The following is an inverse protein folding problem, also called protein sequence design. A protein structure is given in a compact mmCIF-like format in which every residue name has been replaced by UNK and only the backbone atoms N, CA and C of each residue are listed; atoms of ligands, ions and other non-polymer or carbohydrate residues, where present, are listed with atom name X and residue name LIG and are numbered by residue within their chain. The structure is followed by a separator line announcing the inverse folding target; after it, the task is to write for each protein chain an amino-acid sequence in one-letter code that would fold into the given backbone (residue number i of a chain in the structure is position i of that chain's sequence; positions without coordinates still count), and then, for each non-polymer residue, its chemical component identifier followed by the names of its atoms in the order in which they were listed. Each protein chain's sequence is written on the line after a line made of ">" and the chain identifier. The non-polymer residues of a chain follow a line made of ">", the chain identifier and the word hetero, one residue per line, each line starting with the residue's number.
data_IF_514564728167
#
_entry.id   IF_514564728167
#
_cell.length_a   1.000
_cell.length_b   1.000
_cell.length_c   1.000
_cell.angle_alpha   90.00
_cell.angle_beta   90.00
_cell.angle_gamma   90.00
#
_symmetry.space_group_name_H-M   'P 1'
#
loop_
_entity.id
_entity.type
_entity.pdbx_description
1 polymer ?
#
# COMPACT_ATOMS: atom_id res chain seq x y z
N UNK A 1 -3.27 33.08 29.82
CA UNK A 1 -3.44 34.23 28.38
C UNK A 1 -2.06 34.93 27.77
N UNK A 2 -1.32 34.51 27.40
CA UNK A 2 -0.34 36.01 27.11
C UNK A 2 0.57 35.33 26.20
N UNK A 3 0.26 34.37 25.37
CA UNK A 3 1.80 34.22 24.66
C UNK A 3 1.15 33.83 22.92
N UNK A 4 0.77 34.58 22.16
CA UNK A 4 0.45 34.82 20.63
C UNK A 4 0.84 35.93 20.07
N UNK A 5 0.68 36.97 20.82
CA UNK A 5 0.64 38.56 20.08
C UNK A 5 2.16 38.26 19.84
N UNK A 6 3.55 38.14 19.77
CA UNK A 6 4.39 38.29 19.24
C UNK A 6 4.80 37.82 18.17
N UNK A 7 3.95 36.28 17.56
CA UNK A 7 3.89 35.80 16.52
C UNK A 7 2.80 36.56 15.37
N UNK A 8 1.51 36.87 15.80
CA UNK A 8 0.62 38.24 15.05
C UNK A 8 1.73 39.39 14.45
N UNK A 9 2.18 39.86 15.23
CA UNK A 9 3.13 40.96 15.63
C UNK A 9 3.76 40.79 14.35
N UNK A 10 4.93 40.06 14.30
CA UNK A 10 5.55 39.29 13.06
C UNK A 10 4.91 39.79 11.95
N UNK A 11 4.40 38.64 11.60
CA UNK A 11 3.58 38.41 10.48
C UNK A 11 2.56 39.49 10.11
N UNK A 12 1.90 40.78 10.99
CA UNK A 12 1.56 41.70 10.41
C UNK A 12 2.70 43.12 9.96
N UNK A 13 4.31 42.63 10.77
CA UNK A 13 5.20 43.75 10.42
C UNK A 13 5.74 42.88 9.46
N UNK A 14 5.87 41.61 8.61
CA UNK A 14 6.18 41.07 7.28
C UNK A 14 5.13 42.13 6.53
N UNK A 15 3.67 41.60 6.63
CA UNK A 15 2.76 41.94 5.60
C UNK A 15 2.92 43.22 5.39
N UNK A 16 3.06 44.47 6.15
CA UNK A 16 3.06 45.73 6.23
C UNK A 16 4.50 45.91 5.21
N UNK A 17 5.72 45.33 5.39
CA UNK A 17 6.66 45.45 4.96
C UNK A 17 6.95 45.32 3.06
N UNK A 18 6.19 43.94 2.89
CA UNK A 18 5.86 43.72 1.83
C UNK A 18 5.04 44.44 0.99
N UNK A 19 4.05 45.14 1.64
CA UNK A 19 3.16 46.54 0.70
C UNK A 19 4.17 47.52 0.92
N UNK A 20 4.95 48.06 1.55
CA UNK A 20 5.63 49.15 1.79
C UNK A 20 6.61 48.47 0.14
N UNK A 21 7.25 47.27 0.08
CA UNK A 21 7.97 47.00 -0.66
C UNK A 21 7.52 46.85 -2.18
N UNK A 22 6.00 46.57 -2.22
CA UNK A 22 5.25 46.58 -3.72
C UNK A 22 5.17 47.87 -3.92
N UNK A 23 5.03 49.46 -3.38
CA UNK A 23 4.30 50.28 -3.61
C UNK A 23 5.56 51.17 -3.67
N UNK A 24 6.44 50.72 -3.19
CA UNK A 24 7.88 51.80 -3.29
C UNK A 24 8.83 51.36 -4.36
N UNK A 25 8.60 50.24 -4.67
CA UNK A 25 9.51 49.42 -5.64
C UNK A 25 8.88 47.76 -6.57
N UNK A 26 8.23 48.52 -7.36
CA UNK A 26 6.87 47.96 -8.29
C UNK A 26 7.92 47.17 -9.24
N UNK A 27 8.56 47.77 -10.32
CA UNK A 27 9.48 47.38 -11.08
C UNK A 27 10.16 46.03 -10.36
N UNK A 28 11.37 46.48 -9.54
CA UNK A 28 11.97 45.40 -8.69
C UNK A 28 11.06 44.23 -8.13
N UNK A 29 9.35 43.93 -7.86
CA UNK A 29 9.12 43.43 -6.87
C UNK A 29 7.98 42.26 -8.15
N UNK A 30 8.13 43.15 -9.18
CA UNK A 30 7.00 42.16 -10.30
C UNK A 30 7.57 42.33 -11.78
N UNK A 31 8.58 42.59 -12.07
CA UNK A 31 9.73 42.22 -13.20
C UNK A 31 10.89 41.54 -12.44
N UNK A 32 11.58 42.46 -12.09
CA UNK A 32 12.92 41.02 -11.33
C UNK A 32 12.70 39.96 -10.39
N UNK A 33 12.23 39.78 -9.56
CA UNK A 33 11.84 38.64 -8.41
C UNK A 33 11.47 37.50 -9.26
N UNK A 34 10.27 37.66 -10.26
CA UNK A 34 9.95 36.42 -10.85
C UNK A 34 11.21 36.00 -11.99
N UNK A 35 12.09 36.95 -12.99
CA UNK A 35 12.95 36.59 -13.75
C UNK A 35 14.39 35.93 -12.63
N UNK A 36 14.52 35.87 -11.93
CA UNK A 36 16.16 35.75 -10.99
C UNK A 36 15.33 34.32 -10.28
N UNK A 37 13.96 34.68 -9.71
CA UNK A 37 13.30 32.93 -9.45
C UNK A 37 12.97 31.98 -10.56
N UNK A 38 13.08 32.22 -11.76
CA UNK A 38 13.12 31.72 -13.03
C UNK A 38 14.92 30.95 -12.71
N UNK A 39 15.52 31.62 -12.89
CA UNK A 39 17.20 31.29 -12.70
C UNK A 39 17.86 30.56 -11.73
N UNK A 40 17.04 30.38 -10.84
CA UNK A 40 17.14 29.14 -9.27
C UNK A 40 17.00 28.01 -9.88
N UNK A 41 18.13 26.80 -9.32
CA UNK A 41 17.55 25.44 -9.63
C UNK A 41 16.33 25.55 -9.44
N UNK A 42 15.22 24.53 -9.84
CA UNK A 42 14.29 24.52 -9.05
C UNK A 42 13.70 23.44 -8.27
N UNK A 43 14.70 22.44 -7.99
CA UNK A 43 15.57 21.68 -6.54
C UNK A 43 15.55 22.83 -5.31
N UNK A 44 16.02 24.09 -5.28
CA UNK A 44 16.36 24.91 -4.31
C UNK A 44 15.09 25.91 -3.75
N UNK A 45 14.54 26.11 -5.03
CA UNK A 45 12.79 27.05 -5.33
C UNK A 45 11.89 25.97 -4.58
N UNK A 46 12.02 24.79 -4.63
CA UNK A 46 11.09 24.00 -4.03
C UNK A 46 11.35 24.24 -2.48
N UNK A 47 12.45 23.47 -1.94
CA UNK A 47 13.29 23.42 -0.53
C UNK A 47 12.92 24.70 0.01
N UNK A 48 12.54 25.92 -0.73
CA UNK A 48 12.78 27.45 -0.32
C UNK A 48 11.05 27.91 0.19
N UNK A 49 10.53 27.41 -0.71
CA UNK A 49 9.27 27.65 -0.52
C UNK A 49 8.20 26.27 0.24
N UNK A 50 8.46 25.10 0.56
CA UNK A 50 8.35 24.36 0.99
C UNK A 50 8.33 24.20 2.21
N UNK A 51 10.06 25.42 2.61
CA UNK A 51 10.13 25.37 4.80
C UNK A 51 8.65 26.17 5.33
N UNK A 52 8.18 27.71 4.33
CA UNK A 52 7.01 28.37 4.98
C UNK A 52 6.12 27.57 4.92
N UNK A 53 5.88 26.52 3.46
CA UNK A 53 4.71 26.30 3.51
C UNK A 53 4.34 25.00 4.66
N UNK A 54 5.38 24.69 5.19
CA UNK A 54 5.53 23.33 6.48
C UNK A 54 5.00 24.01 7.82
N UNK A 55 5.29 25.43 7.66
CA UNK A 55 5.33 26.12 9.21
C UNK A 55 4.05 26.98 8.95
N UNK A 56 3.18 27.03 7.90
CA UNK A 56 1.91 27.51 7.90
C UNK A 56 1.47 26.17 7.98
N UNK A 57 1.02 24.91 7.39
CA UNK A 57 0.73 23.53 7.83
C UNK A 57 0.73 22.99 9.09
N UNK A 58 1.84 23.45 9.68
CA UNK A 58 1.32 23.08 11.03
C UNK A 58 0.66 23.44 11.94
N UNK A 59 0.44 24.33 12.33
CA UNK A 59 -0.99 25.28 13.39
C UNK A 59 -1.99 24.85 12.26
N UNK A 60 -2.15 24.53 10.96
CA UNK A 60 -3.57 24.64 10.16
C UNK A 60 -3.88 22.85 11.06
N UNK A 61 -2.82 21.98 11.03
CA UNK A 61 -3.24 20.68 11.23
C UNK A 61 -3.67 20.49 12.56
N UNK A 62 -2.63 21.23 13.38
CA UNK A 62 -2.97 21.37 14.77
C UNK A 62 -4.65 22.10 14.95
N UNK A 63 -5.49 22.68 14.33
CA UNK A 63 -6.31 24.03 14.54
C UNK A 63 -7.57 22.68 13.89
N UNK A 64 -7.07 21.55 12.83
CA UNK A 64 -7.93 21.02 12.38
C UNK A 64 -8.34 19.67 13.11
N UNK A 65 -7.40 18.95 14.15
CA UNK A 65 -7.29 18.71 14.65
C UNK A 65 -8.05 18.68 16.24
N UNK A 66 -7.64 19.83 16.69
CA UNK A 66 -8.75 20.68 18.08
C UNK A 66 -10.01 20.75 17.55
N UNK A 67 -10.06 21.44 16.58
CA UNK A 67 -11.82 22.00 16.27
C UNK A 67 -12.72 21.68 15.79
N UNK A 68 -12.45 20.05 15.01
CA UNK A 68 -12.94 19.47 14.17
C UNK A 68 -13.10 20.07 12.83
N UNK A 69 -12.53 21.10 12.38
CA UNK A 69 -13.00 21.38 11.09
C UNK A 69 -12.33 20.97 9.97
N UNK A 70 -13.56 20.14 8.77
CA UNK A 70 -13.00 20.03 8.25
C UNK A 70 -12.11 20.77 6.98
N UNK A 71 -10.91 20.97 7.08
CA UNK A 71 -10.15 21.27 5.67
C UNK A 71 -10.37 20.26 4.49
N UNK A 72 -10.34 21.19 3.54
CA UNK A 72 -11.31 20.80 2.25
C UNK A 72 -10.62 19.35 1.73
N UNK A 73 -11.70 18.34 1.03
CA UNK A 73 -11.46 17.11 0.77
C UNK A 73 -10.45 16.89 -0.08
N UNK A 74 -9.56 17.58 -0.72
CA UNK A 74 -8.54 17.67 -1.70
C UNK A 74 -7.08 17.51 -0.84
N UNK A 75 -6.74 17.62 0.94
CA UNK A 75 -5.87 17.41 1.37
C UNK A 75 -6.15 16.41 2.57
N UNK A 76 -7.56 15.91 2.27
CA UNK A 76 -7.93 15.00 3.33
C UNK A 76 -7.15 13.49 2.80
N UNK A 77 -7.63 14.01 1.33
CA UNK A 77 -7.01 12.49 0.51
C UNK A 77 -5.38 12.44 0.66
N UNK A 78 -4.57 12.94 0.44
CA UNK A 78 -3.68 13.40 0.49
C UNK A 78 -2.53 12.49 2.05
N UNK A 79 -3.63 12.55 3.18
CA UNK A 79 -2.83 12.87 4.32
C UNK A 79 -3.36 11.18 4.96
N UNK A 80 -4.74 11.01 4.56
CA UNK A 80 -6.01 9.86 5.04
C UNK A 80 -5.94 9.52 3.69
N UNK A 81 -5.85 8.35 2.96
CA UNK A 81 -6.62 7.44 1.73
C UNK A 81 -8.03 7.26 2.85
N UNK A 82 -9.27 7.23 2.18
CA UNK A 82 -10.44 7.06 2.81
C UNK A 82 -10.23 5.64 3.43
N UNK A 83 -10.09 5.55 4.78
CA UNK A 83 -9.80 4.15 5.38
C UNK A 83 -10.70 4.07 6.61
N UNK A 84 -11.87 4.86 6.56
CA UNK A 84 -12.75 4.19 7.60
C UNK A 84 -14.10 4.44 6.92
N UNK A 85 -14.09 4.55 5.76
CA UNK A 85 -15.45 3.79 4.81
C UNK A 85 -15.41 2.91 4.38
N UNK A 86 -14.59 2.42 3.27
CA UNK A 86 -14.76 1.55 2.29
C UNK A 86 -13.90 -0.04 2.81
N UNK A 87 -13.34 -0.24 3.96
CA UNK A 87 -12.92 -1.31 4.61
C UNK A 87 -14.62 -2.29 4.79
N UNK A 88 -15.08 -2.26 4.00
CA UNK A 88 -16.44 -3.19 4.11
C UNK A 88 -15.94 -4.51 3.63
N UNK A 89 -16.29 -5.43 4.25
CA UNK A 89 -16.43 -6.97 3.25
C UNK A 89 -17.35 -6.77 1.94
N UNK A 90 -16.80 -7.66 1.08
CA UNK A 90 -17.03 -7.72 -0.29
C UNK A 90 -17.90 -8.60 0.41
N UNK A 91 -19.31 -8.70 -1.01
CA UNK A 91 -20.46 -8.96 -0.97
C UNK A 91 -20.51 -10.98 -1.83
N UNK A 92 -20.69 -11.38 -1.06
CA UNK A 92 -20.36 -12.65 -1.87
C UNK A 92 -21.80 -13.57 -2.61
N UNK A 93 -21.60 -13.32 -3.83
CA UNK A 93 -22.89 -14.74 -4.35
C UNK A 93 -22.81 -16.29 -4.32
N UNK A 94 -21.59 -16.56 -3.40
CA UNK A 94 -21.28 -17.67 -3.27
C UNK A 94 -20.46 -18.33 -2.65
N UNK A 95 -19.83 -19.31 -1.85
CA UNK A 95 -18.64 -19.14 -1.42
C UNK A 95 -18.55 -20.36 -1.24
N UNK A 96 -17.21 -20.65 -1.82
CA UNK A 96 -16.49 -21.91 -2.70
C UNK A 96 -15.68 -22.53 -1.48
N UNK A 97 -16.01 -23.70 -1.27
CA UNK A 97 -15.49 -24.12 0.35
C UNK A 97 -13.68 -24.52 -0.49
N UNK A 98 -12.74 -24.62 -0.06
CA UNK A 98 -11.47 -25.19 -0.15
C UNK A 98 -11.35 -26.45 1.40
N UNK A 99 -10.53 -27.48 0.46
CA UNK A 99 -9.27 -28.38 1.21
C UNK A 99 -8.10 -27.34 1.37
N UNK A 100 -7.81 -26.50 2.08
CA UNK A 100 -6.40 -25.41 2.39
C UNK A 100 -5.18 -26.33 2.84
N UNK A 101 -5.41 -27.35 3.28
CA UNK A 101 -4.47 -28.32 4.32
C UNK A 101 -3.85 -29.10 3.00
N UNK A 102 -4.41 -29.61 1.97
CA UNK A 102 -3.83 -30.57 0.99
C UNK A 102 -3.18 -29.94 -0.24
N UNK A 103 -3.44 -28.39 -0.10
CA UNK A 103 -2.55 -27.68 -1.37
C UNK A 103 -1.27 -27.12 -1.16
N UNK A 104 -0.52 -27.04 -2.28
CA UNK A 104 0.65 -26.14 -1.87
C UNK A 104 0.41 -24.76 -1.95
N UNK A 105 1.33 -23.91 -1.01
CA UNK A 105 0.96 -22.57 -1.24
C UNK A 105 2.67 -22.04 -1.55
N UNK A 106 2.55 -20.98 -2.35
CA UNK A 106 3.49 -19.79 -3.07
C UNK A 106 2.88 -18.81 -2.61
N UNK A 107 4.02 -17.76 -2.39
CA UNK A 107 3.94 -16.23 -2.62
C UNK A 107 5.41 -16.19 -3.69
N UNK A 108 4.83 -15.85 -4.54
CA UNK A 108 5.50 -14.93 -5.94
C UNK A 108 6.17 -13.42 -5.62
N UNK A 109 7.13 -13.24 -5.80
CA UNK A 109 8.29 -11.79 -5.47
C UNK A 109 8.78 -11.32 -6.32
N UNK A 110 8.10 -10.57 -7.25
CA UNK A 110 8.73 -9.98 -8.68
C UNK A 110 9.47 -8.92 -8.60
N UNK A 111 11.34 -8.83 -9.02
CA UNK A 111 11.86 -8.14 -9.32
C UNK A 111 12.11 -7.43 -7.54
N UNK A 112 12.53 -8.40 -6.72
CA UNK A 112 12.90 -8.03 -5.01
C UNK A 112 14.38 -8.21 -4.95
N UNK A 113 15.55 -7.30 -4.59
CA UNK A 113 16.74 -7.52 -4.05
C UNK A 113 17.00 -8.16 -2.45
N UNK A 114 15.51 -7.73 -2.10
CA UNK A 114 15.64 -8.53 -0.69
C UNK A 114 15.94 -9.61 -0.02
N UNK A 115 16.43 -9.63 1.17
CA UNK A 115 16.87 -10.73 2.20
C UNK A 115 15.60 -11.03 2.51
N UNK A 116 14.78 -12.26 1.68
CA UNK A 116 13.27 -13.19 2.40
C UNK A 116 14.01 -13.41 3.73
N UNK A 117 14.66 -14.34 3.95
CA UNK A 117 15.03 -14.96 5.12
C UNK A 117 14.90 -14.01 6.63
N UNK A 118 15.37 -12.61 6.30
CA UNK A 118 15.33 -11.83 7.42
C UNK A 118 14.23 -11.41 7.44
N UNK A 119 13.50 -10.93 6.67
CA UNK A 119 11.96 -10.68 5.89
C UNK A 119 10.67 -11.59 7.00
N UNK A 120 11.06 -12.54 6.16
CA UNK A 120 9.94 -13.69 6.82
C UNK A 120 10.40 -13.87 8.58
N UNK A 121 11.32 -13.89 9.10
CA UNK A 121 11.79 -14.00 10.51
C UNK A 121 11.23 -12.99 11.21
N UNK A 122 11.38 -11.95 10.76
CA UNK A 122 10.80 -10.30 10.96
C UNK A 122 9.37 -10.79 11.49
N UNK A 123 8.59 -10.94 10.22
CA UNK A 123 7.24 -11.78 10.20
C UNK A 123 7.05 -12.46 11.47
N UNK A 124 7.41 -13.76 11.41
CA UNK A 124 7.60 -14.70 12.38
C UNK A 124 7.95 -14.89 13.95
N UNK A 125 8.76 -13.80 13.81
CA UNK A 125 8.58 -13.43 15.66
C UNK A 125 7.80 -12.90 16.16
N UNK A 126 6.79 -11.85 15.02
CA UNK A 126 5.53 -11.22 15.40
C UNK A 126 4.04 -12.01 15.57
N UNK A 127 4.36 -13.42 14.85
CA UNK A 127 3.35 -14.03 14.92
C UNK A 127 3.80 -15.45 15.93
N UNK A 128 3.40 -15.55 16.80
CA UNK A 128 4.60 -16.37 18.37
C UNK A 128 4.07 -17.99 17.36
N UNK A 129 5.63 -18.29 17.11
CA UNK A 129 5.73 -19.43 17.68
C UNK A 129 5.46 -20.64 16.37
N UNK A 130 4.62 -20.83 15.89
CA UNK A 130 4.01 -21.84 15.01
C UNK A 130 4.84 -22.32 13.85
N UNK A 131 5.87 -21.30 13.33
CA UNK A 131 6.53 -22.01 11.86
C UNK A 131 8.06 -21.64 12.45
N UNK A 132 9.26 -22.26 12.04
CA UNK A 132 10.56 -21.57 11.94
C UNK A 132 10.64 -21.33 9.96
N UNK A 133 11.71 -20.55 9.73
CA UNK A 133 11.96 -20.08 8.62
C UNK A 133 12.83 -21.16 8.39
N UNK A 134 13.11 -22.30 8.52
CA UNK A 134 13.72 -23.39 7.89
C UNK A 134 13.15 -24.26 7.07
N UNK A 135 11.77 -24.17 7.80
CA UNK A 135 10.43 -25.09 7.00
C UNK A 135 10.16 -24.21 5.69
N UNK A 136 10.45 -23.25 5.21
CA UNK A 136 10.46 -22.11 4.22
C UNK A 136 10.96 -22.82 3.34
N UNK A 137 10.81 -22.80 1.71
CA UNK A 137 11.45 -23.12 0.33
C UNK A 137 11.62 -21.65 -0.01
N UNK A 138 12.71 -21.44 -0.14
CA UNK A 138 12.83 -19.94 -0.88
C UNK A 138 13.87 -20.19 -2.41
N UNK A 139 12.99 -20.52 -3.42
CA UNK A 139 13.56 -20.26 -4.93
C UNK A 139 14.04 -18.92 -5.23
N UNK A 140 15.27 -18.95 -6.18
CA UNK A 140 15.30 -17.56 -6.77
C UNK A 140 16.32 -17.86 -8.63
N UNK A 141 14.98 -17.20 -9.59
CA UNK A 141 15.13 -17.82 -10.47
C UNK A 141 15.75 -16.66 -11.12
N UNK A 142 16.40 -15.33 -10.76
CA UNK A 142 16.88 -14.08 -11.00
C UNK A 142 15.70 -13.03 -11.56
N UNK A 143 14.49 -13.29 -11.91
CA UNK A 143 13.44 -12.69 -12.38
C UNK A 143 12.28 -12.43 -11.31
N UNK A 144 12.05 -14.00 -10.10
CA UNK A 144 11.66 -13.89 -9.51
C UNK A 144 11.63 -14.57 -7.96
N UNK A 145 11.73 -14.26 -7.37
CA UNK A 145 11.63 -15.22 -6.06
C UNK A 145 10.36 -15.80 -5.57
N UNK A 146 10.68 -17.57 -5.64
CA UNK A 146 9.53 -18.54 -5.11
C UNK A 146 9.54 -18.72 -3.87
N UNK A 147 8.53 -18.86 -2.92
CA UNK A 147 8.57 -18.91 -1.35
C UNK A 147 7.10 -19.65 -1.18
N UNK A 148 7.72 -20.99 -1.03
CA UNK A 148 7.00 -22.60 -0.92
C UNK A 148 7.00 -22.22 0.67
N UNK A 149 5.70 -22.34 1.24
CA UNK A 149 5.16 -22.64 2.09
C UNK A 149 5.13 -23.92 3.13
N UNK A 150 5.14 -24.13 4.30
CA UNK A 150 4.88 -25.45 4.96
C UNK A 150 3.80 -25.71 4.73
N UNK A 151 3.36 -27.08 4.35
CA UNK A 151 2.09 -27.53 3.88
C UNK A 151 0.83 -27.61 5.41
N UNK A 152 1.46 -27.40 6.60
CA UNK A 152 0.47 -27.29 7.57
C UNK A 152 0.34 -25.51 8.03
N UNK A 153 0.87 -24.57 7.19
CA UNK A 153 0.32 -23.29 7.52
C UNK A 153 -1.33 -23.36 7.28
N UNK A 154 -1.98 -22.35 8.08
CA UNK A 154 -2.95 -21.72 8.59
C UNK A 154 -3.60 -21.56 7.09
N UNK A 155 -5.11 -21.31 6.71
CA UNK A 155 -5.56 -20.33 6.02
C UNK A 155 -5.27 -19.19 6.85
N UNK A 156 -5.22 -18.45 7.56
CA UNK A 156 -5.27 -17.16 7.53
C UNK A 156 -3.81 -17.45 8.19
N UNK A 157 -2.73 -17.76 8.25
CA UNK A 157 -1.41 -17.33 8.05
C UNK A 157 -0.94 -17.39 7.35
N UNK A 158 -1.33 -17.96 6.72
CA UNK A 158 -0.75 -17.61 4.91
C UNK A 158 -1.22 -16.78 4.28
N UNK A 159 -2.76 -16.55 4.49
CA UNK A 159 -3.34 -14.86 3.63
C UNK A 159 -2.67 -13.53 4.22
N UNK A 160 -1.86 -13.81 5.43
CA UNK A 160 -1.78 -12.54 6.21
C UNK A 160 -0.24 -12.29 5.82
N UNK A 161 0.47 -13.24 5.24
CA UNK A 161 1.62 -13.42 4.33
C UNK A 161 1.40 -12.75 3.03
N UNK A 162 0.60 -12.77 2.72
CA UNK A 162 0.62 -12.80 1.54
C UNK A 162 0.10 -10.90 1.47
N UNK A 163 -0.48 -10.58 2.03
CA UNK A 163 -1.04 -9.47 3.19
C UNK A 163 -0.08 -8.42 3.32
N UNK A 164 0.89 -8.96 4.48
CA UNK A 164 2.10 -8.44 4.74
C UNK A 164 3.07 -8.21 3.17
N UNK A 165 3.41 -9.20 2.36
CA UNK A 165 4.17 -8.72 1.50
C UNK A 165 3.67 -7.34 0.24
N UNK A 166 2.24 -7.38 0.21
CA UNK A 166 2.13 -6.92 -0.71
C UNK A 166 2.21 -5.40 0.08
N UNK A 167 1.84 -5.48 1.02
CA UNK A 167 2.30 -3.84 2.08
C UNK A 167 3.64 -3.49 1.75
N UNK A 168 4.63 -4.71 2.38
CA UNK A 168 5.97 -4.03 2.53
C UNK A 168 6.50 -3.62 0.72
N UNK A 169 6.41 -4.77 0.10
CA UNK A 169 6.96 -4.65 -1.08
C UNK A 169 5.89 -3.33 -1.78
N UNK A 170 5.29 -3.55 -1.94
CA UNK A 170 4.31 -2.42 -2.36
C UNK A 170 3.19 -2.97 -3.76
N UNK A 171 2.50 -2.01 -4.42
CA UNK A 171 1.77 -2.32 -5.31
C UNK A 171 2.18 -3.28 -6.42
N UNK A 172 1.22 -4.85 -6.60
CA UNK A 172 1.45 -5.65 -7.80
C UNK A 172 3.02 -5.73 -7.80
N UNK A 173 4.15 -6.15 -6.60
CA UNK A 173 5.12 -6.39 -6.31
C UNK A 173 5.50 -8.11 -6.18
N UNK A 174 4.37 -8.57 -5.43
CA UNK A 174 4.21 -9.83 -4.82
C UNK A 174 2.64 -10.57 -5.47
N UNK A 175 2.16 -11.66 -5.11
CA UNK A 175 1.22 -12.29 -5.04
C UNK A 175 1.00 -13.49 -4.35
N UNK A 176 0.07 -14.20 -3.86
CA UNK A 176 -0.31 -15.52 -3.46
C UNK A 176 -0.44 -16.65 -4.40
N UNK A 177 -0.60 -17.59 -4.39
CA UNK A 177 -0.70 -18.92 -5.13
C UNK A 177 -1.21 -19.66 -4.69
N UNK A 178 -2.24 -20.58 -4.58
CA UNK A 178 -2.56 -21.93 -4.06
C UNK A 178 -3.04 -22.76 -5.14
N UNK A 179 -1.81 -24.33 -5.06
CA UNK A 179 -2.50 -25.14 -5.92
C UNK A 179 -2.58 -26.37 -5.52
N UNK A 180 -3.86 -26.47 -5.96
CA UNK A 180 -4.13 -28.49 -5.47
C UNK A 180 -4.80 -28.86 -6.58
N UNK A 181 -5.12 -30.12 -6.97
CA UNK A 181 -5.84 -30.77 -7.58
C UNK A 181 -6.77 -30.33 -8.31
N UNK A 182 -7.71 -29.60 -7.38
CA UNK A 182 -9.34 -29.45 -7.88
C UNK A 182 -9.13 -27.57 -8.00
N UNK A 183 -8.66 -27.31 -7.08
CA UNK A 183 -8.66 -25.81 -7.13
C UNK A 183 -7.15 -25.00 -7.04
N UNK A 184 -7.06 -23.83 -8.01
CA UNK A 184 -6.10 -23.21 -8.33
C UNK A 184 -6.27 -21.68 -8.40
N UNK A 185 -5.63 -21.06 -7.43
CA UNK A 185 -6.16 -19.78 -7.29
C UNK A 185 -4.66 -18.86 -6.82
N UNK A 186 -5.17 -17.62 -7.65
CA UNK A 186 -4.49 -16.39 -7.40
C UNK A 186 -4.88 -15.56 -6.30
N UNK A 187 -4.05 -14.61 -5.20
CA UNK A 187 -4.64 -13.71 -4.27
C UNK A 187 -3.73 -12.77 -4.03
N UNK A 188 -3.97 -11.39 -3.79
CA UNK A 188 -3.42 -10.47 -3.38
C UNK A 188 -4.11 -9.51 -2.68
N UNK A 189 -3.68 -8.46 -2.15
CA UNK A 189 -4.21 -7.29 -1.53
C UNK A 189 -5.06 -6.58 -2.37
N UNK A 190 -6.03 -6.14 -1.97
CA UNK A 190 -6.96 -4.79 -2.67
C UNK A 190 -6.37 -3.39 -1.92
N UNK A 191 -5.71 -3.20 -3.10
CA UNK A 191 -5.33 -1.73 -2.48
C UNK A 191 -6.31 -0.72 -1.90
N UNK A 192 -7.56 -1.14 -2.41
CA UNK A 192 -8.92 0.08 -1.73
C UNK A 192 -8.67 0.00 -0.64
N UNK A 193 -8.51 -1.48 0.10
CA UNK A 193 -8.99 -1.76 1.57
C UNK A 193 -7.94 -2.48 2.44
N UNK A 194 -8.37 -1.94 3.74
CA UNK A 194 -7.10 -2.98 4.36
C UNK A 194 -7.23 -4.48 4.50
N UNK A 195 -8.05 -5.04 4.97
CA UNK A 195 -8.53 -5.97 5.27
C UNK A 195 -9.04 -7.00 4.06
N UNK A 196 -8.95 -6.69 3.00
CA UNK A 196 -9.78 -7.45 1.89
C UNK A 196 -8.81 -7.96 1.45
N UNK A 197 -8.50 -8.78 0.85
CA UNK A 197 -7.53 -9.67 -0.09
C UNK A 197 -8.88 -9.87 -1.17
N UNK A 198 -7.88 -9.90 -2.39
CA UNK A 198 -8.54 -10.22 -3.93
C UNK A 198 -8.09 -11.07 -4.90
N UNK A 199 -8.93 -11.69 -5.88
CA UNK A 199 -8.20 -13.03 -6.62
C UNK A 199 -8.98 -13.16 -7.31
N UNK A 200 -8.38 -14.23 -8.70
CA UNK A 200 -9.00 -14.77 -9.20
C UNK A 200 -8.70 -16.53 -9.53
N UNK A 201 -9.60 -17.15 -9.51
CA UNK A 201 -9.47 -19.10 -9.83
C UNK A 201 -8.60 -19.06 -10.72
N UNK A 202 -8.22 -20.19 -11.43
CA UNK A 202 -7.60 -20.85 -13.03
C UNK A 202 -8.76 -20.68 -13.88
N UNK A 203 -10.19 -20.70 -13.19
CA UNK A 203 -11.34 -20.62 -14.21
C UNK A 203 -11.81 -19.67 -14.41
N UNK A 204 -11.00 -18.53 -13.85
CA UNK A 204 -10.95 -16.78 -13.60
C UNK A 204 -12.44 -16.43 -13.10
N UNK A 205 -12.86 -16.89 -12.00
CA UNK A 205 -13.52 -16.60 -11.28
C UNK A 205 -12.94 -15.66 -10.31
N UNK A 206 -13.60 -14.46 -9.92
CA UNK A 206 -13.14 -13.55 -8.94
C UNK A 206 -13.45 -13.63 -7.57
N UNK A 207 -12.72 -13.33 -6.67
CA UNK A 207 -13.38 -13.85 -5.00
C UNK A 207 -12.35 -12.60 -4.60
N UNK A 208 -13.43 -12.75 -3.38
CA UNK A 208 -12.69 -11.95 -1.86
C UNK A 208 -12.05 -12.60 -1.23
N UNK A 209 -11.92 -12.31 0.20
CA UNK A 209 -11.05 -12.91 1.32
C UNK A 209 -10.84 -11.72 2.20
N UNK A 210 -11.73 -12.03 3.45
CA UNK A 210 -11.91 -10.80 4.45
C UNK A 210 -11.14 -11.15 5.81
N UNK A 211 -10.37 -10.65 5.71
CA UNK A 211 -8.88 -10.74 6.70
C UNK A 211 -9.52 -10.97 8.61
N UNK A 212 -10.61 -9.77 8.52
CA UNK A 212 -11.68 -10.09 10.02
C UNK A 212 -12.56 -10.71 10.39
N UNK A 213 -12.72 -11.59 9.06
CA UNK A 213 -13.57 -12.99 9.65
C UNK A 213 -12.94 -13.70 10.14
N UNK A 214 -13.31 -14.69 11.00
CA UNK A 214 -13.21 -15.99 11.12
C UNK A 214 -12.64 -17.22 10.31
N UNK A 215 -11.40 -16.70 10.25
CA UNK A 215 -10.80 -17.40 8.69
C UNK A 215 -10.37 -19.03 9.29
N UNK A 216 -10.12 -19.53 10.24
CA UNK A 216 -9.41 -20.66 11.26
C UNK A 216 -11.00 -21.68 10.92
N UNK A 217 -12.42 -20.93 11.14
CA UNK A 217 -13.43 -22.15 10.80
C UNK A 217 -14.01 -21.41 9.60
N UNK A 218 -13.94 -20.76 9.22
CA UNK A 218 -14.39 -20.75 7.61
C UNK A 218 -13.32 -21.04 6.25
N UNK A 219 -12.87 -21.43 5.90
CA UNK A 219 -12.41 -21.89 4.79
C UNK A 219 -12.98 -21.41 3.73
N UNK A 220 -13.12 -20.64 2.82
CA UNK A 220 -13.87 -20.10 2.05
C UNK A 220 -13.34 -19.37 0.47
N UNK A 221 -13.56 -19.59 -0.39
CA UNK A 221 -13.22 -17.99 -1.29
C UNK A 221 -14.86 -17.04 -1.34
N UNK A 222 -14.95 -15.96 -1.32
CA UNK A 222 -16.38 -15.28 -1.34
C UNK A 222 -15.89 -15.04 -2.78
N UNK A 223 -17.29 -15.81 -3.41
CA UNK A 223 -17.07 -15.56 -5.27
C UNK A 223 -18.25 -14.53 -5.26
N UNK A 224 -17.07 -13.09 -6.04
CA UNK A 224 -18.15 -12.05 -6.66
C UNK A 224 -17.38 -11.26 -7.82
N UNK A 225 -18.64 -11.52 -8.94
CA UNK A 225 -17.98 -11.02 -10.31
C UNK A 225 -18.27 -9.75 -10.94
N UNK A 226 -18.58 -8.50 -9.14
CA UNK A 226 -18.37 -7.54 -9.61
C UNK A 226 -17.41 -7.06 -9.20
N UNK A 227 -16.74 -8.11 -8.60
CA UNK A 227 -14.97 -7.08 -8.69
C UNK A 227 -13.91 -6.50 -9.74
N UNK A 228 -13.32 -5.92 -9.22
CA UNK A 228 -13.06 -5.20 -10.23
C UNK A 228 -11.63 -5.52 -10.28
N UNK A 229 -10.72 -6.28 -10.77
CA UNK A 229 -9.04 -6.53 -11.03
C UNK A 229 -8.58 -5.80 -11.98
N UNK A 230 -7.52 -5.85 -12.18
CA UNK A 230 -7.01 -4.86 -13.68
C UNK A 230 -6.44 -6.24 -14.37
N UNK A 231 -7.23 -6.30 -15.42
CA UNK A 231 -6.85 -7.64 -17.10
C UNK A 231 -5.60 -7.44 -16.98
N UNK A 232 -4.75 -6.46 -17.14
CA UNK A 232 -3.16 -6.15 -17.33
C UNK A 232 -2.48 -7.03 -16.47
N UNK A 233 -2.93 -6.99 -14.75
CA UNK A 233 -2.10 -7.61 -13.72
C UNK A 233 -2.88 -8.97 -14.09
N UNK A 234 -4.16 -9.75 -14.04
CA UNK A 234 -4.21 -10.88 -14.14
C UNK A 234 -3.72 -11.87 -15.47
N UNK A 235 -3.31 -10.84 -16.46
CA UNK A 235 -2.48 -12.06 -17.91
C UNK A 235 -0.73 -11.70 -17.15
N UNK A 236 -0.60 -10.77 -16.49
CA UNK A 236 0.82 -10.59 -16.29
C UNK A 236 1.43 -11.81 -15.11
N UNK A 237 0.05 -12.00 -14.31
CA UNK A 237 0.52 -13.31 -13.07
C UNK A 237 0.40 -14.66 -14.34
N UNK A 238 -0.67 -14.64 -15.24
CA UNK A 238 -1.03 -16.38 -15.73
C UNK A 238 -0.01 -16.12 -16.21
N UNK A 239 1.43 -15.28 -16.88
CA UNK A 239 1.87 -15.66 -17.96
C UNK A 239 3.92 -15.86 -16.89
N UNK A 240 3.64 -14.97 -15.84
CA UNK A 240 4.93 -15.35 -14.73
C UNK A 240 4.59 -17.00 -14.42
N UNK A 241 3.58 -17.88 -14.24
CA UNK A 241 3.28 -18.70 -13.59
C UNK A 241 3.73 -19.75 -14.63
N UNK A 242 3.13 -19.71 -15.97
CA UNK A 242 3.66 -20.67 -16.92
C UNK A 242 5.23 -20.71 -17.26
N UNK A 243 6.05 -19.08 -17.10
CA UNK A 243 7.04 -19.59 -17.36
C UNK A 243 7.80 -19.91 -16.44
N UNK A 244 7.62 -20.08 -15.14
CA UNK A 244 8.29 -20.20 -13.58
C UNK A 244 8.37 -22.14 -13.86
N UNK A 245 7.51 -22.52 -14.81
CA UNK A 245 6.70 -23.95 -14.78
C UNK A 245 7.48 -24.56 -15.72
N UNK A 246 8.08 -24.01 -16.67
CA UNK A 246 9.19 -24.61 -17.59
C UNK A 246 10.61 -24.36 -17.67
N UNK A 247 11.15 -23.72 -16.52
CA UNK A 247 12.41 -23.64 -15.73
C UNK A 247 12.55 -24.80 -14.49
N UNK A 248 11.42 -25.09 -14.12
CA UNK A 248 11.37 -26.09 -13.12
C UNK A 248 11.34 -28.18 -13.74
N UNK A 249 11.09 -28.27 -14.95
CA UNK A 249 11.16 -29.07 -15.65
C UNK A 249 12.05 -29.24 -16.99
N UNK A 250 12.83 -28.47 -16.79
CA UNK A 250 14.31 -29.00 -17.71
C UNK A 250 15.58 -28.76 -16.90
#
# INVERSE_FOLDING_TARGET
>A
MQRYYFIEALFVLLGLGLLISIIKYPKDVFIRLPLEILKLPLRELWRLISIPLLILAIPLLYFGKKFKWSITPTLQRWIEPDTDKDDEQYPSSKNLEIDFGIGNKYIYVLNSTWNFKAFIQEFLDGVKGTYSIDRFEIADNGQQKIIKFPGDISFYDYHLFVQHFDNELGIRQSFGVFISDKLQYYVFQDTRTLNNLVGFTSSKKLFSIYMLDDLDEKQHLRLNSKLKIDNCWREQIVRIIKSGNEITSS
#
